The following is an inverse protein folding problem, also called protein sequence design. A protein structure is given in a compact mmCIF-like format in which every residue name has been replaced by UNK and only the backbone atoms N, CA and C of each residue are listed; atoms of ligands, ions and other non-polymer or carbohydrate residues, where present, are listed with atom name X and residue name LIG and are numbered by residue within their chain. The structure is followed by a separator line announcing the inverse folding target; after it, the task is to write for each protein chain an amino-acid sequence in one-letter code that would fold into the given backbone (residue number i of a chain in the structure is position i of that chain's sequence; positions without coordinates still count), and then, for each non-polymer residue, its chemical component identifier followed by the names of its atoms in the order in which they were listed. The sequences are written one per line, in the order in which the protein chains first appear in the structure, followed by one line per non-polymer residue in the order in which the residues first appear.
data_IF_910715796140
#
_entry.id   IF_910715796140
#
_cell.length_a   1.000
_cell.length_b   1.000
_cell.length_c   1.000
_cell.angle_alpha   90.00
_cell.angle_beta   90.00
_cell.angle_gamma   90.00
#
_symmetry.space_group_name_H-M   'P 1'
#
loop_
_entity.id
_entity.type
_entity.pdbx_description
1 polymer ?
#
# COMPACT_ATOMS: atom_id res chain seq x y z
N UNK A 1 -35.02 -42.05 -51.04
CA UNK A 1 -35.29 -42.40 -49.51
C UNK A 1 -34.20 -41.22 -49.09
N UNK A 2 -34.91 -40.11 -48.65
CA UNK A 2 -34.32 -39.09 -48.18
C UNK A 2 -34.86 -38.51 -46.86
N UNK A 3 -33.85 -38.84 -45.84
CA UNK A 3 -34.74 -38.51 -44.59
C UNK A 3 -34.18 -37.34 -44.24
N UNK A 4 -35.26 -36.55 -44.19
CA UNK A 4 -35.28 -34.74 -43.58
C UNK A 4 -34.74 -35.11 -42.39
N UNK A 5 -33.50 -34.37 -41.65
CA UNK A 5 -33.55 -33.77 -40.28
C UNK A 5 -34.46 -32.55 -39.89
N UNK A 6 -35.18 -33.28 -39.07
CA UNK A 6 -35.73 -32.16 -38.17
C UNK A 6 -34.91 -31.48 -37.22
N UNK A 7 -34.91 -30.23 -37.57
CA UNK A 7 -34.12 -29.19 -36.05
C UNK A 7 -35.11 -29.42 -35.20
N UNK A 8 -34.81 -29.59 -33.94
CA UNK A 8 -35.70 -29.83 -32.53
C UNK A 8 -35.77 -27.85 -32.11
N UNK A 9 -36.98 -27.27 -32.13
CA UNK A 9 -36.77 -25.80 -31.55
C UNK A 9 -35.92 -25.91 -30.16
N UNK A 10 -35.56 -24.90 -29.64
CA UNK A 10 -35.08 -24.91 -28.19
C UNK A 10 -36.57 -24.60 -27.29
N UNK A 11 -36.38 -24.70 -26.36
CA UNK A 11 -37.69 -24.93 -25.65
C UNK A 11 -37.57 -23.34 -24.99
N UNK A 12 -39.25 -22.52 -25.19
CA UNK A 12 -39.22 -21.09 -24.64
C UNK A 12 -38.26 -21.06 -22.88
N UNK A 13 -37.57 -19.38 -23.14
CA UNK A 13 -37.10 -19.49 -21.51
C UNK A 13 -38.40 -19.46 -20.55
N UNK A 14 -38.02 -20.39 -19.56
CA UNK A 14 -39.06 -20.16 -18.31
C UNK A 14 -38.93 -18.86 -17.73
N UNK A 15 -40.62 -18.17 -17.42
CA UNK A 15 -40.71 -17.15 -16.77
C UNK A 15 -39.67 -17.30 -15.59
N UNK A 16 -39.13 -16.39 -15.17
CA UNK A 16 -38.28 -16.12 -14.03
C UNK A 16 -39.31 -16.44 -12.71
N UNK A 17 -38.49 -17.32 -11.62
CA UNK A 17 -39.65 -17.43 -10.61
C UNK A 17 -39.73 -16.22 -9.29
N UNK A 18 -40.63 -16.07 -8.69
CA UNK A 18 -40.90 -15.34 -8.01
C UNK A 18 -40.26 -15.41 -6.79
N UNK A 19 -39.48 -14.46 -5.57
CA UNK A 19 -38.45 -14.42 -4.67
C UNK A 19 -39.22 -15.54 -3.43
N UNK A 20 -40.74 -15.27 -3.68
CA UNK A 20 -41.66 -15.71 -2.58
C UNK A 20 -41.13 -17.21 -2.57
N UNK A 21 -41.50 -17.52 -3.81
CA UNK A 21 -41.65 -19.33 -4.25
C UNK A 21 -39.85 -20.15 -3.92
N UNK A 22 -39.04 -19.10 -4.28
CA UNK A 22 -37.41 -19.72 -3.32
C UNK A 22 -37.73 -19.90 -2.38
N UNK A 23 -37.90 -18.87 -1.06
CA UNK A 23 -38.20 -18.64 0.19
C UNK A 23 -38.88 -20.12 0.57
N UNK A 24 -39.69 -20.49 0.13
CA UNK A 24 -40.89 -21.31 0.05
C UNK A 24 -40.03 -22.90 -0.10
N UNK A 25 -39.42 -22.91 -1.39
CA UNK A 25 -38.07 -24.00 -1.19
C UNK A 25 -36.91 -24.20 -0.73
N UNK A 26 -36.59 -22.89 -0.10
CA UNK A 26 -35.60 -22.62 0.51
C UNK A 26 -35.72 -23.98 2.17
N UNK A 27 -37.48 -23.21 2.95
CA UNK A 27 -37.99 -23.59 4.15
C UNK A 27 -38.17 -25.44 4.02
N UNK A 28 -39.03 -26.00 2.73
CA UNK A 28 -38.57 -27.08 2.66
C UNK A 28 -37.51 -27.83 2.70
N UNK A 29 -36.71 -27.74 2.03
CA UNK A 29 -35.23 -28.01 2.87
C UNK A 29 -34.70 -28.80 4.01
N UNK A 30 -35.60 -28.35 5.18
CA UNK A 30 -35.36 -28.54 6.53
C UNK A 30 -37.13 -29.54 6.81
N UNK A 31 -37.69 -29.28 5.53
CA UNK A 31 -39.13 -30.41 5.64
C UNK A 31 -38.67 -31.76 6.75
N UNK A 32 -39.88 -32.11 7.80
CA UNK A 32 -39.64 -33.19 8.34
C UNK A 32 -39.63 -34.75 6.88
N UNK A 33 -40.77 -34.58 6.27
CA UNK A 33 -40.63 -35.10 5.13
C UNK A 33 -39.70 -35.30 4.39
N UNK A 34 -39.04 -36.52 3.66
CA UNK A 34 -38.21 -36.77 3.07
C UNK A 34 -38.11 -36.33 1.52
N UNK A 35 -39.39 -36.51 0.86
CA UNK A 35 -39.94 -36.41 -0.20
C UNK A 35 -39.80 -34.88 -0.44
N UNK A 36 -40.73 -34.35 0.43
CA UNK A 36 -40.80 -32.82 0.57
C UNK A 36 -39.23 -32.31 0.30
N UNK A 37 -38.57 -32.38 1.09
CA UNK A 37 -36.81 -32.35 0.99
C UNK A 37 -36.23 -32.29 -0.30
N UNK A 38 -36.39 -33.04 -1.21
CA UNK A 38 -36.12 -34.11 -2.10
C UNK A 38 -36.21 -33.27 -3.05
N UNK A 39 -37.63 -33.24 -3.06
CA UNK A 39 -38.03 -32.22 -4.40
C UNK A 39 -38.23 -30.60 -4.22
N UNK A 40 -37.88 -30.65 -3.28
CA UNK A 40 -37.35 -28.86 -2.90
C UNK A 40 -35.81 -28.85 -3.73
N UNK A 41 -35.09 -29.92 -3.18
CA UNK A 41 -33.45 -29.47 -3.82
C UNK A 41 -34.08 -29.53 -5.35
N UNK A 42 -34.53 -30.67 -5.83
CA UNK A 42 -34.53 -30.83 -7.16
C UNK A 42 -34.59 -29.08 -8.08
N UNK A 43 -35.82 -28.67 -7.30
CA UNK A 43 -36.71 -27.56 -7.89
C UNK A 43 -35.72 -26.74 -7.80
N UNK A 44 -34.72 -26.17 -6.51
CA UNK A 44 -33.68 -25.34 -6.53
C UNK A 44 -32.73 -25.30 -7.42
N UNK A 45 -32.22 -26.99 -7.54
CA UNK A 45 -31.70 -27.17 -8.91
C UNK A 45 -31.84 -26.49 -10.33
N UNK A 46 -32.80 -27.12 -10.54
CA UNK A 46 -33.10 -26.25 -11.87
C UNK A 46 -33.62 -24.80 -11.96
N UNK A 47 -34.00 -24.45 -10.69
CA UNK A 47 -33.69 -22.80 -10.64
C UNK A 47 -32.60 -22.48 -10.79
N UNK A 48 -31.19 -23.16 -10.14
CA UNK A 48 -29.67 -22.74 -10.75
C UNK A 48 -29.06 -21.56 -10.36
N UNK A 49 -28.98 -20.49 -11.02
CA UNK A 49 -28.49 -19.00 -10.50
C UNK A 49 -29.34 -17.87 -10.20
N UNK A 50 -30.72 -18.42 -10.64
CA UNK A 50 -32.18 -17.97 -9.77
C UNK A 50 -32.07 -17.84 -8.34
N UNK A 51 -32.03 -18.73 -7.91
CA UNK A 51 -31.67 -19.42 -6.56
C UNK A 51 -30.49 -19.39 -5.64
N UNK A 52 -29.46 -18.76 -6.33
CA UNK A 52 -27.79 -18.72 -5.96
C UNK A 52 -27.94 -17.86 -4.62
N UNK A 53 -28.43 -16.41 -4.71
CA UNK A 53 -28.54 -15.77 -3.52
C UNK A 53 -29.21 -16.22 -2.24
N UNK A 54 -30.57 -16.72 -2.37
CA UNK A 54 -31.64 -17.64 -1.31
C UNK A 54 -30.59 -19.20 -0.51
N UNK A 55 -29.79 -19.75 -1.75
CA UNK A 55 -28.96 -20.82 -0.98
C UNK A 55 -27.94 -20.36 -0.63
N UNK A 56 -27.12 -19.69 -1.01
CA UNK A 56 -26.26 -18.85 -0.01
C UNK A 56 -26.19 -18.20 1.25
N UNK A 57 -27.30 -17.40 1.48
CA UNK A 57 -27.90 -17.15 2.92
C UNK A 57 -28.39 -18.29 3.66
N UNK A 58 -28.89 -19.16 2.89
CA UNK A 58 -29.06 -20.81 3.35
C UNK A 58 -28.25 -21.65 3.82
N UNK A 59 -27.12 -21.44 3.70
CA UNK A 59 -26.20 -22.12 3.81
C UNK A 59 -24.98 -22.23 4.94
N UNK A 60 -25.75 -21.00 5.83
CA UNK A 60 -25.74 -20.81 7.33
C UNK A 60 -26.73 -20.88 8.35
N UNK A 61 -27.55 -21.74 7.62
CA UNK A 61 -28.88 -21.64 8.41
C UNK A 61 -28.81 -22.66 9.96
N UNK A 62 -29.51 -21.96 11.12
CA UNK A 62 -29.68 -23.00 12.22
C UNK A 62 -29.89 -24.09 12.18
N UNK A 63 -30.84 -24.55 10.90
CA UNK A 63 -31.27 -26.17 10.81
C UNK A 63 -30.39 -26.31 9.47
N UNK A 64 -29.35 -27.17 10.19
CA UNK A 64 -28.28 -28.14 9.60
C UNK A 64 -28.94 -29.04 8.27
N UNK A 65 -30.08 -29.46 8.36
CA UNK A 65 -30.56 -30.49 7.05
C UNK A 65 -31.12 -28.61 5.86
N UNK A 66 -31.03 -28.01 6.41
CA UNK A 66 -31.53 -26.08 4.92
C UNK A 66 -30.24 -26.51 4.97
N UNK A 67 -29.06 -26.24 5.89
CA UNK A 67 -27.43 -25.51 5.76
C UNK A 67 -27.04 -26.98 4.68
N UNK A 68 -27.18 -28.38 5.06
CA UNK A 68 -26.52 -28.75 4.17
C UNK A 68 -27.04 -28.93 3.11
N UNK A 69 -28.02 -28.94 2.66
CA UNK A 69 -28.75 -29.12 1.17
C UNK A 69 -28.20 -27.96 -0.22
N UNK A 70 -28.55 -26.90 1.29
CA UNK A 70 -28.22 -25.50 0.34
C UNK A 70 -26.45 -25.64 0.21
N UNK A 71 -25.51 -25.75 0.48
CA UNK A 71 -24.27 -25.67 0.57
C UNK A 71 -23.71 -26.81 -0.46
N UNK A 72 -25.03 -28.45 -0.92
CA UNK A 72 -24.50 -29.16 -1.71
C UNK A 72 -25.15 -28.82 -2.96
N UNK A 73 -26.25 -27.80 -2.99
CA UNK A 73 -26.53 -26.91 -4.31
C UNK A 73 -25.44 -25.50 -4.74
N UNK A 74 -25.25 -25.46 -4.15
CA UNK A 74 -23.95 -24.01 -4.01
C UNK A 74 -22.88 -24.75 -4.54
N UNK A 75 -22.97 -26.00 -4.35
CA UNK A 75 -21.23 -26.63 -5.07
C UNK A 75 -21.56 -27.29 -6.39
N UNK A 76 -23.05 -27.63 -6.73
CA UNK A 76 -22.87 -27.72 -8.04
C UNK A 76 -22.97 -26.91 -8.62
N UNK A 77 -23.41 -25.88 -8.36
CA UNK A 77 -23.41 -24.42 -9.45
C UNK A 77 -21.91 -24.03 -9.86
N UNK A 78 -22.00 -24.03 -10.97
CA UNK A 78 -20.70 -24.02 -11.85
C UNK A 78 -20.97 -22.40 -12.61
N UNK A 79 -20.32 -21.46 -12.07
CA UNK A 79 -20.69 -20.01 -12.75
C UNK A 79 -19.58 -20.10 -13.70
N UNK A 80 -19.91 -19.53 -14.81
CA UNK A 80 -19.45 -18.98 -16.02
C UNK A 80 -19.11 -17.52 -15.90
N UNK A 81 -17.88 -17.49 -15.34
CA UNK A 81 -17.07 -16.25 -15.15
C UNK A 81 -17.11 -15.38 -16.10
N UNK A 82 -16.75 -16.06 -17.40
CA UNK A 82 -16.71 -15.22 -18.67
C UNK A 82 -18.04 -14.92 -19.87
N UNK A 83 -18.50 -13.70 -19.98
CA UNK A 83 -19.39 -13.91 -20.67
C UNK A 83 -19.03 -13.36 -22.16
N UNK A 84 -20.02 -14.09 -23.30
CA UNK A 84 -19.88 -13.67 -24.59
C UNK A 84 -19.46 -12.15 -25.03
N UNK A 85 -20.30 -10.64 -24.17
CA UNK A 85 -20.11 -10.47 -24.19
C UNK A 85 -18.91 -9.23 -23.84
N UNK A 86 -17.90 -10.09 -22.72
CA UNK A 86 -17.07 -9.77 -22.09
C UNK A 86 -15.73 -9.11 -23.25
N UNK A 87 -14.75 -8.40 -23.08
CA UNK A 87 -13.89 -8.01 -23.44
C UNK A 87 -12.80 -9.17 -23.59
N UNK A 88 -11.63 -9.09 -24.79
CA UNK A 88 -10.25 -10.43 -24.55
C UNK A 88 -9.29 -9.89 -23.21
N UNK A 89 -9.76 -8.68 -22.23
CA UNK A 89 -8.68 -8.48 -21.31
C UNK A 89 -9.58 -9.27 -20.41
N UNK A 90 -10.98 -8.96 -20.40
CA UNK A 90 -11.65 -9.56 -18.92
C UNK A 90 -11.56 -11.22 -18.96
N UNK A 91 -11.64 -11.71 -20.13
CA UNK A 91 -11.88 -13.24 -20.52
C UNK A 91 -10.45 -13.50 -20.12
N UNK A 92 -9.23 -12.92 -20.33
CA UNK A 92 -7.64 -13.41 -20.10
C UNK A 92 -8.00 -13.39 -18.35
N UNK A 93 -8.39 -12.19 -18.18
CA UNK A 93 -8.50 -12.05 -16.44
C UNK A 93 -9.32 -13.34 -15.56
N UNK A 94 -9.91 -13.36 -16.22
CA UNK A 94 -11.02 -14.65 -15.25
C UNK A 94 -10.90 -16.19 -16.15
N UNK A 95 -9.88 -16.14 -16.72
CA UNK A 95 -9.23 -17.64 -17.46
C UNK A 95 -9.27 -18.46 -16.22
N UNK A 96 -9.69 -19.35 -16.15
CA UNK A 96 -9.55 -20.47 -14.64
C UNK A 96 -9.47 -19.98 -13.60
N UNK A 97 -10.10 -18.74 -13.45
CA UNK A 97 -10.39 -18.12 -12.01
C UNK A 97 -11.01 -19.28 -11.06
N UNK A 98 -12.09 -20.01 -11.40
CA UNK A 98 -12.31 -21.18 -10.09
C UNK A 98 -10.99 -21.75 -9.51
N UNK A 99 -10.15 -22.02 -10.06
CA UNK A 99 -8.69 -22.54 -9.40
C UNK A 99 -7.73 -21.84 -8.77
N UNK A 100 -8.09 -20.72 -9.12
CA UNK A 100 -7.38 -19.94 -8.47
C UNK A 100 -7.50 -19.98 -7.03
N UNK A 101 -5.73 -19.64 -5.63
CA UNK A 101 -6.04 -19.51 -4.84
C UNK A 101 -6.82 -18.02 -4.15
N UNK A 102 -6.93 -18.09 -2.76
CA UNK A 102 -7.73 -16.65 -2.45
C UNK A 102 -6.97 -15.02 -2.99
N UNK A 103 -5.81 -14.74 -2.40
CA UNK A 103 -4.53 -14.18 -2.90
C UNK A 103 -4.92 -13.59 -4.38
N UNK A 104 -4.68 -14.89 -5.26
CA UNK A 104 -4.60 -14.69 -6.75
C UNK A 104 -6.62 -14.10 -7.32
N UNK A 105 -7.32 -14.74 -6.66
CA UNK A 105 -8.49 -13.93 -7.14
C UNK A 105 -8.92 -12.47 -6.69
N UNK A 106 -8.54 -12.43 -5.07
CA UNK A 106 -8.31 -10.53 -4.93
C UNK A 106 -7.35 -9.85 -6.03
N UNK A 107 -6.55 -10.07 -6.06
CA UNK A 107 -5.73 -9.79 -7.68
C UNK A 107 -6.18 -9.47 -8.99
N UNK A 108 -6.73 -10.92 -9.34
CA UNK A 108 -7.69 -10.72 -10.41
C UNK A 108 -8.98 -9.29 -10.10
N UNK A 109 -9.59 -9.20 -8.99
CA UNK A 109 -10.49 -8.79 -8.58
C UNK A 109 -10.00 -6.92 -9.23
N UNK A 110 -9.05 -6.40 -9.09
CA UNK A 110 -7.85 -5.00 -8.56
C UNK A 110 -7.65 -5.09 -9.94
N UNK A 111 -7.16 -6.00 -11.09
CA UNK A 111 -7.18 -6.12 -12.23
C UNK A 111 -8.20 -5.79 -13.29
N UNK A 112 -9.33 -6.36 -12.51
CA UNK A 112 -10.59 -5.77 -13.52
C UNK A 112 -11.11 -4.77 -13.12
N UNK A 113 -11.24 -3.86 -11.36
CA UNK A 113 -11.13 -2.48 -11.33
C UNK A 113 -10.25 -1.86 -12.51
N UNK A 114 -9.28 -2.02 -12.52
CA UNK A 114 -7.82 -0.78 -13.14
C UNK A 114 -8.10 -0.86 -14.36
N UNK A 115 -9.12 -1.95 -15.26
CA UNK A 115 -9.38 -1.62 -16.64
C UNK A 115 -10.17 0.09 -16.91
N UNK A 116 -9.01 0.26 -17.89
CA UNK A 116 -9.92 1.64 -18.74
C UNK A 116 -11.48 1.94 -18.59
N UNK A 117 -11.66 2.71 -19.02
CA UNK A 117 -13.24 2.73 -19.50
C UNK A 117 -14.26 2.25 -18.96
N UNK A 118 -14.11 1.08 -17.61
CA UNK A 118 -15.24 0.85 -17.03
C UNK A 118 -15.52 -0.58 -17.29
N UNK A 119 -14.47 -0.77 -18.18
CA UNK A 119 -14.29 -2.26 -18.64
C UNK A 119 -14.73 -3.66 -18.04
N UNK A 120 -14.15 -3.94 -16.85
CA UNK A 120 -14.22 -4.21 -15.75
C UNK A 120 -15.74 -4.61 -14.92
N UNK A 121 -16.12 -3.70 -14.74
CA UNK A 121 -17.72 -3.53 -13.81
C UNK A 121 -18.25 -4.43 -13.85
N UNK A 122 -19.06 -4.77 -15.12
CA UNK A 122 -19.61 -6.02 -15.37
C UNK A 122 -19.68 -7.33 -14.95
N UNK A 123 -17.81 -7.74 -14.74
CA UNK A 123 -17.47 -8.74 -14.51
C UNK A 123 -17.13 -8.62 -12.71
N UNK A 124 -17.22 -7.74 -12.43
CA UNK A 124 -16.92 -7.27 -11.14
C UNK A 124 -18.12 -7.33 -10.39
N UNK A 125 -19.35 -6.93 -11.00
CA UNK A 125 -20.97 -7.20 -10.83
C UNK A 125 -20.87 -8.38 -10.07
N UNK A 126 -20.62 -8.89 -11.70
CA UNK A 126 -20.67 -10.58 -11.74
C UNK A 126 -19.94 -11.71 -10.23
N UNK A 127 -18.82 -11.13 -9.86
CA UNK A 127 -18.18 -11.41 -8.87
C UNK A 127 -18.72 -10.92 -7.63
N UNK A 128 -19.27 -9.85 -7.51
CA UNK A 128 -20.26 -9.46 -6.26
C UNK A 128 -21.59 -10.49 -6.02
N UNK A 129 -22.23 -10.77 -7.04
CA UNK A 129 -23.42 -11.45 -7.32
C UNK A 129 -23.23 -12.99 -6.89
N UNK A 130 -22.09 -14.08 -7.76
CA UNK A 130 -21.76 -14.86 -7.62
C UNK A 130 -21.05 -15.94 -7.20
N UNK A 131 -19.60 -14.89 -6.38
CA UNK A 131 -18.34 -15.81 -5.52
C UNK A 131 -19.23 -16.18 -4.71
N UNK A 132 -18.85 -17.37 -4.22
CA UNK A 132 -19.10 -18.51 -3.50
C UNK A 132 -18.68 -18.47 -1.83
N UNK A 133 -17.60 -17.54 -2.11
CA UNK A 133 -17.15 -17.00 -1.02
C UNK A 133 -17.32 -15.64 -0.44
N UNK A 134 -18.44 -15.78 0.72
CA UNK A 134 -18.85 -13.96 1.01
C UNK A 134 -17.82 -13.11 1.41
N UNK A 135 -16.39 -13.57 1.71
CA UNK A 135 -15.63 -12.63 1.88
C UNK A 135 -15.09 -11.56 0.43
N UNK A 136 -14.81 -12.83 -0.54
CA UNK A 136 -14.28 -12.66 -1.75
C UNK A 136 -15.30 -11.36 -2.60
N UNK A 137 -16.66 -11.71 -2.59
CA UNK A 137 -17.77 -11.49 -2.86
C UNK A 137 -17.88 -9.79 -2.64
N UNK A 138 -17.48 -9.60 -1.15
CA UNK A 138 -17.26 -8.20 -0.77
C UNK A 138 -16.06 -7.44 -1.17
N UNK A 139 -15.21 -8.47 -1.17
CA UNK A 139 -13.83 -7.87 -1.84
C UNK A 139 -14.08 -7.05 -3.59
N UNK A 140 -14.48 -7.92 -3.73
CA UNK A 140 -15.38 -7.55 -5.80
C UNK A 140 -15.87 -6.53 -5.40
N UNK A 141 -16.81 -6.29 -4.58
CA UNK A 141 -17.40 -4.66 -4.92
C UNK A 141 -16.33 -3.49 -3.87
N UNK A 142 -15.52 -3.32 -3.01
CA UNK A 142 -14.23 -2.88 -2.39
C UNK A 142 -12.93 -2.51 -3.64
N UNK A 143 -13.29 -3.82 -4.48
CA UNK A 143 -12.06 -3.38 -5.76
C UNK A 143 -12.76 -1.80 -6.51
N UNK A 144 -13.98 -1.96 -6.59
CA UNK A 144 -14.19 -0.74 -7.54
C UNK A 144 -14.58 0.62 -6.80
N UNK A 145 -14.78 0.47 -5.09
CA UNK A 145 -14.85 1.81 -4.37
C UNK A 145 -13.58 2.28 -4.28
N UNK A 146 -12.70 2.14 -4.70
CA UNK A 146 -11.28 2.59 -4.76
C UNK A 146 -11.02 4.31 -3.79
N UNK A 147 -9.99 3.68 -2.93
CA UNK A 147 -10.44 3.82 -1.63
C UNK A 147 -9.37 5.21 -1.09
N UNK A 148 -8.68 5.12 -2.63
CA UNK A 148 -7.55 6.43 -2.43
C UNK A 148 -8.18 7.47 -2.92
N UNK A 149 -8.85 7.37 -4.26
CA UNK A 149 -9.76 8.82 -4.75
C UNK A 149 -11.28 8.20 -4.78
N UNK A 150 -12.16 8.63 -3.75
CA UNK A 150 -13.26 8.31 -3.64
C UNK A 150 -13.94 9.51 -4.26
N UNK A 151 -14.09 8.88 -5.67
CA UNK A 151 -15.28 9.67 -6.84
C UNK A 151 -16.46 8.90 -6.63
N UNK A 152 -17.37 9.61 -6.61
CA UNK A 152 -18.77 9.01 -7.14
C UNK A 152 -18.84 8.37 -8.69
N UNK A 153 -19.37 7.40 -8.95
CA UNK A 153 -19.37 6.18 -10.15
C UNK A 153 -19.52 7.25 -11.03
N UNK A 154 -19.23 7.32 -12.54
CA UNK A 154 -19.70 7.87 -13.71
C UNK A 154 -20.74 6.90 -13.78
N UNK A 155 -21.48 8.16 -15.29
CA UNK A 155 -23.18 7.30 -15.53
C UNK A 155 -23.03 6.45 -15.94
N UNK A 156 -22.29 5.36 -16.76
CA UNK A 156 -21.98 4.37 -17.21
C UNK A 156 -21.74 3.21 -16.52
N UNK A 157 -21.29 3.65 -15.19
CA UNK A 157 -20.53 2.74 -14.26
C UNK A 157 -22.16 2.49 -13.57
N UNK A 158 -22.80 3.48 -12.99
CA UNK A 158 -24.02 3.67 -12.82
C UNK A 158 -25.36 2.82 -13.31
N UNK A 159 -25.22 3.06 -14.33
CA UNK A 159 -26.26 2.18 -15.04
C UNK A 159 -25.64 0.53 -15.47
N UNK A 160 -24.39 0.07 -15.35
CA UNK A 160 -24.36 -1.46 -15.44
C UNK A 160 -24.53 -1.48 -13.61
N UNK A 161 -23.98 -1.06 -12.48
CA UNK A 161 -24.48 -1.36 -11.53
C UNK A 161 -25.94 -1.28 -11.16
N UNK A 162 -27.06 -0.89 -11.14
CA UNK A 162 -28.17 -1.01 -11.25
C UNK A 162 -28.92 -1.50 -12.07
N UNK A 163 -28.55 -1.87 -13.14
CA UNK A 163 -29.10 -3.30 -14.49
C UNK A 163 -28.82 -4.74 -13.59
N UNK A 164 -27.23 -4.58 -13.42
CA UNK A 164 -26.87 -5.91 -12.59
C UNK A 164 -27.31 -6.51 -11.48
N UNK A 165 -27.47 -5.08 -10.55
CA UNK A 165 -27.52 -5.15 -8.73
C UNK A 165 -28.47 -4.90 -8.07
N UNK A 166 -29.37 -4.22 -8.91
CA UNK A 166 -30.63 -3.74 -8.10
C UNK A 166 -31.60 -4.60 -7.03
N UNK A 167 -31.46 -5.56 -7.29
CA UNK A 167 -32.25 -6.84 -7.05
C UNK A 167 -31.25 -7.69 -6.37
N UNK A 168 -30.45 -7.50 -6.12
CA UNK A 168 -29.14 -8.41 -5.53
C UNK A 168 -29.29 -8.27 -3.80
N UNK A 169 -29.21 -8.89 -2.78
CA UNK A 169 -29.21 -8.47 -1.44
C UNK A 169 -28.44 -9.06 -0.89
N UNK A 170 -26.68 -9.02 -1.31
CA UNK A 170 -25.73 -9.37 -1.22
C UNK A 170 -24.82 -7.99 -0.65
N UNK A 171 -24.09 -8.44 0.71
CA UNK A 171 -23.29 -6.63 1.31
C UNK A 171 -22.87 -6.23 0.33
N UNK A 172 -22.01 -6.81 -0.46
CA UNK A 172 -21.33 -6.15 -1.94
C UNK A 172 -21.92 -5.45 -2.64
N UNK A 173 -23.25 -5.86 -3.18
CA UNK A 173 -24.58 -5.28 -3.92
C UNK A 173 -24.70 -3.70 -3.36
N UNK A 174 -25.23 -4.33 -2.13
CA UNK A 174 -25.97 -2.92 -1.25
C UNK A 174 -24.18 -1.90 -1.41
N UNK A 175 -23.80 -2.33 -0.75
CA UNK A 175 -22.06 -0.94 -1.02
C UNK A 175 -22.77 -0.87 -2.16
N UNK A 176 -21.70 -1.39 -3.19
CA UNK A 176 -22.30 -0.50 -4.85
C UNK A 176 -23.12 0.83 -5.38
N UNK A 177 -24.54 -0.06 -4.52
CA UNK A 177 -26.11 0.50 -5.33
C UNK A 177 -25.54 2.10 -4.46
N UNK A 178 -25.13 1.93 -2.95
CA UNK A 178 -25.33 3.17 -1.99
C UNK A 178 -24.30 3.86 -2.58
N UNK A 179 -23.03 3.45 -3.36
CA UNK A 179 -22.06 4.16 -3.70
C UNK A 179 -22.43 5.25 -4.94
N UNK A 180 -23.27 3.98 -5.98
CA UNK A 180 -24.16 5.04 -6.84
C UNK A 180 -25.20 6.25 -6.16
N UNK A 181 -25.50 6.13 -5.30
CA UNK A 181 -26.51 7.76 -4.78
C UNK A 181 -25.34 8.72 -4.28
N UNK A 182 -24.25 8.42 -4.05
CA UNK A 182 -22.88 9.69 -3.94
C UNK A 182 -23.77 10.31 -4.66
N UNK A 183 -23.20 10.54 -6.05
CA UNK A 183 -23.30 11.25 -7.18
C UNK A 183 -24.55 12.52 -6.91
N UNK A 184 -25.59 11.80 -5.95
CA UNK A 184 -26.93 12.33 -6.02
C UNK A 184 -26.91 13.38 -5.08
N UNK A 185 -26.77 12.24 -3.92
CA UNK A 185 -27.30 13.28 -2.20
C UNK A 185 -25.80 12.61 -1.72
N UNK A 186 -24.69 13.32 -1.55
CA UNK A 186 -23.67 12.78 -1.23
C UNK A 186 -24.18 12.80 0.50
N UNK A 187 -24.60 13.54 1.23
CA UNK A 187 -24.90 13.24 2.53
C UNK A 187 -25.90 12.94 2.91
N UNK A 188 -27.09 12.33 2.55
CA UNK A 188 -28.04 11.05 3.22
C UNK A 188 -27.17 9.52 2.52
N UNK A 189 -26.36 9.77 1.34
CA UNK A 189 -26.12 8.40 1.14
C UNK A 189 -24.42 8.05 2.57
N UNK A 190 -24.33 8.88 2.73
CA UNK A 190 -23.06 8.78 4.25
C UNK A 190 -23.19 8.15 5.04
N UNK A 191 -24.76 8.68 5.55
CA UNK A 191 -25.40 8.01 6.41
C UNK A 191 -25.77 7.07 6.39
N UNK A 192 -25.81 6.49 5.41
CA UNK A 192 -26.48 5.16 5.12
C UNK A 192 -25.53 4.30 4.72
N UNK A 193 -24.15 5.04 4.43
CA UNK A 193 -22.94 4.00 4.53
C UNK A 193 -22.17 4.42 5.90
N UNK A 194 -22.29 4.64 6.68
CA UNK A 194 -22.35 4.26 8.36
C UNK A 194 -22.83 3.66 8.80
N UNK A 195 -23.75 3.30 8.61
CA UNK A 195 -24.66 1.96 8.90
C UNK A 195 -24.45 0.62 8.20
N UNK A 196 -24.20 0.84 6.88
CA UNK A 196 -23.39 -0.44 6.18
C UNK A 196 -21.99 -1.25 6.92
N UNK A 197 -21.01 0.36 7.27
CA UNK A 197 -19.98 0.32 8.00
C UNK A 197 -20.01 -0.79 9.45
N UNK A 198 -21.19 -0.22 10.02
CA UNK A 198 -21.07 -0.75 11.44
C UNK A 198 -22.07 -1.97 11.50
N UNK A 199 -22.99 -2.65 9.97
CA UNK A 199 -23.41 -4.09 10.18
C UNK A 199 -22.30 -4.89 9.60
N UNK A 200 -21.33 -4.40 8.75
CA UNK A 200 -20.13 -5.31 8.70
C UNK A 200 -19.14 -5.41 9.55
N UNK A 201 -18.94 -4.38 10.86
CA UNK A 201 -18.47 -4.55 11.72
C UNK A 201 -18.75 -5.70 12.66
N UNK A 202 -20.11 -5.78 12.89
CA UNK A 202 -21.09 -7.09 13.73
C UNK A 202 -20.97 -8.15 12.71
N UNK A 203 -21.03 -8.51 11.80
CA UNK A 203 -20.71 -9.66 10.98
C UNK A 203 -19.11 -9.76 11.13
N UNK A 204 -18.12 -9.30 11.19
CA UNK A 204 -16.75 -9.02 11.40
C UNK A 204 -16.41 -9.87 13.08
N UNK A 205 -17.29 -9.27 13.76
CA UNK A 205 -17.69 -9.66 14.96
C UNK A 205 -18.41 -11.36 15.36
N UNK A 206 -19.49 -11.39 14.54
CA UNK A 206 -19.92 -12.88 15.20
C UNK A 206 -19.71 -13.41 13.73
N UNK A 207 -19.37 -13.17 13.07
CA UNK A 207 -18.74 -14.25 11.19
C UNK A 207 -17.91 -14.43 11.16
N UNK A 208 -16.69 -14.32 11.64
CA UNK A 208 -15.16 -14.15 11.06
C UNK A 208 -15.16 -14.64 9.65
N UNK A 209 -15.36 -16.22 9.29
CA UNK A 209 -15.63 -16.47 7.48
C UNK A 209 -15.95 -15.53 6.79
N UNK A 210 -16.86 -14.76 7.12
CA UNK A 210 -17.78 -13.82 6.19
C UNK A 210 -17.55 -12.37 5.85
N UNK A 211 -16.21 -12.28 6.79
CA UNK A 211 -15.68 -10.87 6.71
C UNK A 211 -14.28 -10.76 6.93
N UNK A 212 -13.50 -9.98 7.48
CA UNK A 212 -12.33 -9.38 7.79
C UNK A 212 -12.09 -8.17 8.41
N UNK A 213 -11.02 -8.33 9.05
CA UNK A 213 -10.40 -6.67 9.35
C UNK A 213 -9.96 -5.30 8.25
N UNK A 214 -9.61 -6.16 7.20
CA UNK A 214 -9.16 -5.70 5.45
C UNK A 214 -10.09 -5.00 5.57
N UNK A 215 -11.41 -5.69 4.87
CA UNK A 215 -13.00 -5.57 4.47
C UNK A 215 -13.58 -4.35 5.35
N UNK A 216 -13.71 -4.37 6.87
CA UNK A 216 -14.55 -3.35 7.54
C UNK A 216 -13.00 -2.34 7.32
N UNK A 217 -11.76 -2.17 7.19
CA UNK A 217 -10.76 -0.80 7.14
C UNK A 217 -10.91 -0.32 5.91
N UNK A 218 -11.04 -1.40 4.76
CA UNK A 218 -11.79 -0.25 3.34
C UNK A 218 -12.71 0.39 3.40
N UNK A 219 -14.00 0.09 4.13
CA UNK A 219 -14.84 0.38 4.26
C UNK A 219 -15.12 1.66 5.06
N UNK A 220 -14.44 1.98 5.96
CA UNK A 220 -13.95 3.13 7.05
C UNK A 220 -13.27 3.73 6.18
N UNK A 221 -12.03 3.24 5.31
CA UNK A 221 -11.11 4.45 4.78
C UNK A 221 -11.70 5.15 3.49
N UNK A 222 -12.89 4.54 2.75
CA UNK A 222 -14.13 5.50 2.19
C UNK A 222 -14.69 5.91 2.20
N UNK A 223 -15.54 5.53 3.95
CA UNK A 223 -16.18 6.55 4.40
C UNK A 223 -15.11 7.75 4.76
N UNK A 224 -14.05 7.65 6.13
CA UNK A 224 -13.17 8.97 5.58
C UNK A 224 -12.90 9.90 4.76
N UNK A 225 -12.68 9.23 3.61
CA UNK A 225 -12.51 10.16 2.32
C UNK A 225 -13.45 10.81 1.33
N UNK A 226 -14.79 10.50 2.16
CA UNK A 226 -15.76 11.31 1.31
C UNK A 226 -16.12 12.46 2.62
N UNK A 227 -16.08 11.88 4.20
CA UNK A 227 -16.53 12.49 5.04
C UNK A 227 -15.37 14.00 5.10
N UNK A 228 -13.91 13.72 4.82
CA UNK A 228 -13.00 14.75 4.46
C UNK A 228 -13.64 15.86 2.94
N UNK A 229 -14.15 15.44 2.30
CA UNK A 229 -14.30 15.67 0.90
C UNK A 229 -15.73 17.00 1.45
N UNK A 230 -16.22 16.44 2.36
CA UNK A 230 -17.56 17.25 2.74
C UNK A 230 -17.29 18.12 3.57
N UNK A 231 -16.17 18.16 4.10
CA UNK A 231 -15.62 19.38 5.70
C UNK A 231 -15.93 18.40 6.77
N UNK A 232 -16.44 17.16 7.08
CA UNK A 232 -16.72 16.78 7.74
C UNK A 232 -15.94 15.80 9.34
N UNK A 233 -15.22 16.81 9.29
CA UNK A 233 -13.54 16.63 10.32
C UNK A 233 -13.62 15.68 11.57
N UNK A 234 -14.85 16.11 12.42
CA UNK A 234 -15.02 15.52 13.31
C UNK A 234 -15.83 13.44 13.26
N UNK A 235 -16.46 13.85 12.73
CA UNK A 235 -16.90 12.32 11.51
C UNK A 235 -15.75 11.54 11.27
N UNK A 236 -15.14 12.50 10.92
CA UNK A 236 -13.96 11.86 9.78
C UNK A 236 -13.07 11.42 10.77
N UNK A 237 -12.74 12.24 12.11
CA UNK A 237 -11.91 11.41 13.05
C UNK A 237 -12.27 10.62 14.22
N UNK A 238 -13.17 10.48 14.37
CA UNK A 238 -14.20 9.56 14.61
C UNK A 238 -14.24 8.02 13.94
N UNK A 239 -14.43 8.12 12.44
CA UNK A 239 -14.46 7.33 11.85
C UNK A 239 -12.87 6.46 11.78
N UNK A 240 -11.60 7.42 11.96
CA UNK A 240 -10.25 6.93 12.04
C UNK A 240 -10.10 6.10 13.50
N UNK A 241 -10.57 6.76 14.43
CA UNK A 241 -10.12 6.18 15.75
C UNK A 241 -11.13 4.77 15.75
N UNK A 242 -12.46 4.40 14.98
CA UNK A 242 -12.79 3.00 14.53
C UNK A 242 -11.52 2.41 14.13
N UNK A 243 -11.13 2.97 12.95
CA UNK A 243 -10.26 1.97 11.90
C UNK A 243 -8.88 1.87 13.26
N UNK A 244 -8.00 2.59 14.11
CA UNK A 244 -7.26 2.55 14.83
C UNK A 244 -7.63 0.87 15.75
N UNK A 245 -9.05 1.13 15.92
CA UNK A 245 -9.65 0.19 17.19
C UNK A 245 -9.58 -1.09 16.62
N UNK A 246 -9.29 -1.16 15.47
CA UNK A 246 -9.77 -2.36 14.32
C UNK A 246 -8.07 -3.48 14.86
N UNK A 247 -7.03 -2.56 14.50
CA UNK A 247 -5.96 -2.90 14.61
C UNK A 247 -5.69 -4.04 15.81
N UNK A 248 -4.56 -4.68 15.33
CA UNK A 248 -4.46 -6.05 16.13
C UNK A 248 -2.79 -5.81 16.84
N UNK A 249 -2.00 -5.05 16.03
CA UNK A 249 -0.59 -4.77 16.43
C UNK A 249 0.29 -5.41 15.57
N UNK A 250 0.24 -6.49 14.38
CA UNK A 250 1.28 -7.13 13.21
C UNK A 250 1.89 -5.74 13.06
N UNK A 251 3.40 -5.97 12.76
CA UNK A 251 4.30 -5.13 12.19
C UNK A 251 4.17 -4.28 10.77
N UNK A 252 4.26 -5.45 10.08
CA UNK A 252 3.21 -4.94 8.38
C UNK A 252 2.09 -3.74 8.67
N UNK A 253 0.82 -4.20 9.24
CA UNK A 253 -0.18 -3.62 9.30
C UNK A 253 0.04 -2.60 10.34
N UNK A 254 0.88 -2.28 10.84
CA UNK A 254 1.00 -1.07 12.23
C UNK A 254 1.54 -0.43 11.05
N UNK A 255 2.81 -0.69 10.25
CA UNK A 255 2.92 0.09 9.51
C UNK A 255 2.32 1.09 7.91
N UNK A 256 1.18 -0.12 7.72
CA UNK A 256 0.51 0.31 6.80
C UNK A 256 -0.32 1.39 7.22
N UNK A 257 -1.13 1.52 8.41
CA UNK A 257 -1.79 1.60 9.23
C UNK A 257 -1.50 2.99 9.39
N UNK A 258 -0.02 3.30 9.85
CA UNK A 258 0.52 4.47 10.48
C UNK A 258 0.76 5.34 9.02
N UNK A 259 1.53 4.60 8.01
CA UNK A 259 1.47 5.81 6.97
C UNK A 259 0.19 6.41 6.34
N UNK A 260 -0.78 5.44 6.05
CA UNK A 260 -2.34 5.88 6.22
C UNK A 260 -2.57 7.47 7.07
N UNK A 261 -2.26 6.98 8.56
CA UNK A 261 -2.56 8.52 9.65
C UNK A 261 -1.75 9.44 9.04
N UNK A 262 -0.38 9.56 8.61
CA UNK A 262 -0.02 10.74 8.47
C UNK A 262 -0.21 11.79 7.00
N UNK A 263 -0.62 10.61 6.07
CA UNK A 263 -1.42 10.71 4.83
C UNK A 263 -2.70 11.92 5.67
N UNK A 264 -3.67 11.38 6.19
CA UNK A 264 -4.54 12.19 6.73
C UNK A 264 -4.65 13.19 7.52
N UNK A 265 -3.58 13.23 8.29
CA UNK A 265 -2.48 13.93 9.26
C UNK A 265 -3.38 13.84 10.41
N UNK A 266 -3.59 12.39 10.58
CA UNK A 266 -4.47 12.26 12.14
C UNK A 266 -3.40 12.01 13.39
N UNK A 267 -3.10 12.92 13.40
CA UNK A 267 -1.86 13.08 14.83
C UNK A 267 -2.42 12.62 15.86
N UNK A 268 -3.87 12.97 16.30
CA UNK A 268 -4.11 12.43 17.86
C UNK A 268 -4.23 10.38 17.51
N UNK A 269 -4.96 10.25 16.18
CA UNK A 269 -4.71 8.89 16.26
C UNK A 269 -3.60 7.78 16.05
N UNK A 270 -2.42 8.37 15.76
CA UNK A 270 -1.15 7.87 16.07
C UNK A 270 -0.87 7.91 17.70
N UNK A 271 -1.12 8.99 17.87
CA UNK A 271 -0.70 8.85 19.44
C UNK A 271 -1.46 7.91 20.39
N UNK A 272 -2.67 7.25 19.80
CA UNK A 272 -3.91 6.13 20.20
C UNK A 272 -3.13 5.15 20.16
N UNK A 273 -2.33 5.24 18.76
CA UNK A 273 -2.25 3.80 17.96
C UNK A 273 -1.07 3.35 19.08
N UNK A 274 0.12 4.11 19.11
CA UNK A 274 1.35 4.61 19.61
C UNK A 274 1.10 3.78 21.46
N UNK A 275 0.06 4.74 21.88
CA UNK A 275 -0.38 3.90 23.46
C UNK A 275 -1.00 2.49 23.28
N UNK A 276 -1.38 1.86 22.58
CA UNK A 276 -2.31 0.66 22.24
C UNK A 276 -1.06 -0.19 21.87
N UNK A 277 -0.11 -0.16 21.54
CA UNK A 277 1.03 -0.89 21.03
C UNK A 277 2.10 -0.67 22.01
N UNK A 278 2.62 -0.39 22.93
CA UNK A 278 3.79 0.23 23.38
C UNK A 278 5.18 -0.77 22.98
N UNK A 279 4.56 -2.41 23.61
CA UNK A 279 5.79 -3.29 22.68
C UNK A 279 6.22 -3.23 21.20
N UNK A 280 5.21 -3.02 20.47
CA UNK A 280 5.74 -2.98 18.71
C UNK A 280 6.54 -1.86 18.56
N UNK A 281 5.88 -0.65 19.39
CA UNK A 281 6.96 0.65 19.06
C UNK A 281 7.96 0.73 19.37
N UNK A 282 7.89 0.30 20.56
CA UNK A 282 9.36 0.09 21.44
C UNK A 282 10.23 -0.93 20.68
N UNK A 283 10.17 -1.52 19.79
CA UNK A 283 11.02 -2.48 19.38
C UNK A 283 11.42 -2.62 17.78
N UNK A 284 10.89 -1.54 17.11
CA UNK A 284 10.82 -1.07 15.94
C UNK A 284 10.93 0.07 15.63
N UNK A 285 12.53 0.85 14.75
CA UNK A 285 13.06 1.99 14.26
C UNK A 285 12.66 2.55 13.91
N UNK A 286 11.68 1.86 12.77
CA UNK A 286 11.05 2.71 12.05
C UNK A 286 9.76 3.36 12.52
N UNK A 287 8.84 2.59 13.24
CA UNK A 287 7.57 3.01 14.09
C UNK A 287 8.00 4.02 15.30
N UNK A 288 9.35 3.81 15.63
CA UNK A 288 9.89 5.28 16.62
C UNK A 288 10.32 6.53 16.07
N UNK A 289 10.82 6.29 14.76
CA UNK A 289 10.98 7.46 13.98
C UNK A 289 9.81 8.92 13.10
N UNK A 290 9.05 7.70 13.24
CA UNK A 290 7.56 8.15 12.15
C UNK A 290 7.16 8.89 13.53
N UNK A 291 6.81 8.08 15.02
CA UNK A 291 6.09 8.62 16.32
C UNK A 291 7.30 9.78 16.76
N UNK A 292 8.60 10.14 16.51
CA UNK A 292 9.54 11.04 16.79
C UNK A 292 8.49 12.55 15.23
N UNK A 293 8.58 12.08 14.31
CA UNK A 293 8.02 12.51 13.22
C UNK A 293 6.70 13.54 13.53
N UNK A 294 6.04 12.72 14.33
CA UNK A 294 4.57 13.49 14.28
C UNK A 294 4.63 14.12 15.69
N UNK A 295 5.51 13.76 16.63
CA UNK A 295 5.92 14.77 18.06
C UNK A 295 6.22 15.83 17.58
N UNK A 296 7.39 16.06 16.24
CA UNK A 296 7.78 17.18 15.45
C UNK A 296 6.87 17.92 15.12
N UNK A 297 5.67 17.56 14.33
CA UNK A 297 4.90 18.23 13.36
C UNK A 297 3.65 18.53 14.58
N UNK A 298 3.68 18.26 15.64
CA UNK A 298 2.67 18.83 16.59
C UNK A 298 3.04 19.69 17.54
N UNK A 299 4.74 20.11 16.90
CA UNK A 299 5.28 20.52 18.45
C UNK A 299 5.89 20.69 19.49
N UNK A 300 5.83 19.10 19.60
CA UNK A 300 6.49 18.68 21.11
C UNK A 300 7.77 18.16 21.03
N UNK A 301 8.34 19.30 20.84
CA UNK A 301 10.56 18.95 20.55
C UNK A 301 11.12 18.01 21.30
N UNK A 302 10.36 18.03 22.38
CA UNK A 302 11.26 16.87 23.82
C UNK A 302 10.95 15.32 23.78
N UNK A 303 9.46 15.17 23.12
CA UNK A 303 9.02 14.69 23.29
C UNK A 303 9.39 13.81 21.58
N UNK A 304 9.73 14.48 20.92
CA UNK A 304 9.85 14.38 19.44
C UNK A 304 11.64 13.51 19.56
N UNK A 305 12.39 14.36 20.08
CA UNK A 305 13.73 14.11 20.65
C UNK A 305 14.17 12.52 21.39
N UNK A 306 13.26 12.42 22.60
CA UNK A 306 12.95 11.02 22.91
C UNK A 306 12.65 10.25 22.15
N UNK A 307 11.66 10.19 21.39
CA UNK A 307 11.36 9.00 20.04
C UNK A 307 12.89 9.07 19.44
N UNK A 308 13.15 9.72 18.81
CA UNK A 308 14.26 9.89 17.87
C UNK A 308 15.82 8.74 18.88
N UNK A 309 15.89 9.64 19.68
CA UNK A 309 17.18 8.57 20.50
C UNK A 309 16.86 7.59 20.68
N UNK A 310 15.29 7.26 21.02
CA UNK A 310 15.01 5.88 21.67
C UNK A 310 15.11 4.57 20.09
N UNK A 311 14.67 5.55 19.24
CA UNK A 311 15.11 4.44 17.86
C UNK A 311 15.85 4.20 17.25
N UNK A 312 17.11 5.50 17.98
CA UNK A 312 18.87 5.36 17.66
C UNK A 312 19.62 4.16 18.18
N UNK A 313 19.40 4.31 19.74
CA UNK A 313 19.29 2.78 20.77
C UNK A 313 19.11 1.48 20.51
N UNK A 314 18.29 1.20 19.15
CA UNK A 314 17.37 -0.02 19.30
C UNK A 314 18.77 -0.41 18.32
N UNK A 315 18.73 -1.91 18.00
CA UNK A 315 20.49 -2.68 17.54
C UNK A 315 21.53 -2.33 17.94
N UNK A 316 21.76 -2.11 18.87
CA UNK A 316 22.98 -1.78 19.63
C UNK A 316 24.18 -2.69 19.17
N UNK A 317 25.22 -2.03 18.89
CA UNK A 317 26.59 -2.79 18.13
C UNK A 317 26.97 -2.63 17.17
N UNK A 318 27.86 -3.49 17.14
CA UNK A 318 29.02 -3.45 15.94
C UNK A 318 28.64 -4.73 14.31
N UNK A 319 27.79 -5.61 14.77
CA UNK A 319 27.92 -6.64 14.06
C UNK A 319 26.53 -6.42 12.39
N UNK A 320 27.28 -7.05 11.49
CA UNK A 320 26.53 -6.34 10.28
C UNK A 320 25.26 -5.96 10.38
N UNK A 321 23.99 -7.15 10.51
CA UNK A 321 22.64 -7.31 10.57
C UNK A 321 22.60 -5.96 11.79
N UNK A 322 23.09 -5.45 12.57
CA UNK A 322 23.06 -4.49 13.43
C UNK A 322 23.20 -2.96 13.07
N UNK A 323 24.40 -2.96 11.85
CA UNK A 323 24.93 -1.64 11.11
C UNK A 323 23.67 -1.61 9.82
N UNK A 324 23.18 -2.63 9.14
CA UNK A 324 22.43 -2.23 8.13
C UNK A 324 20.91 -2.47 8.62
N UNK A 325 20.57 -2.12 10.04
CA UNK A 325 19.33 -1.45 10.24
C UNK A 325 19.68 -0.09 10.54
N UNK A 326 20.76 0.21 11.11
CA UNK A 326 20.69 1.20 11.08
C UNK A 326 20.96 2.19 9.67
N UNK A 327 21.64 1.57 8.71
CA UNK A 327 21.45 1.83 7.64
C UNK A 327 19.87 2.28 6.82
N UNK A 328 19.80 1.14 6.92
CA UNK A 328 17.83 1.28 6.31
C UNK A 328 17.33 2.59 7.03
N UNK A 329 17.17 2.90 8.44
CA UNK A 329 16.62 3.64 9.25
C UNK A 329 17.12 5.29 8.20
N UNK A 330 18.42 5.08 8.54
CA UNK A 330 19.16 6.71 7.45
C UNK A 330 18.61 6.79 6.13
N UNK A 331 18.78 5.44 5.30
CA UNK A 331 18.10 6.08 4.05
C UNK A 331 16.30 6.34 4.10
N UNK A 332 15.39 5.40 5.22
CA UNK A 332 14.22 5.97 5.01
C UNK A 332 14.05 7.00 6.16
N UNK A 333 14.93 7.76 6.79
CA UNK A 333 14.42 8.84 7.06
C UNK A 333 14.80 10.15 6.34
N UNK A 334 16.10 9.74 5.06
CA UNK A 334 16.71 10.79 3.88
C UNK A 334 15.23 10.61 3.54
N UNK A 335 14.93 9.59 2.62
CA UNK A 335 13.49 9.63 1.63
C UNK A 335 13.09 10.63 1.93
N UNK A 336 12.49 10.42 3.57
CA UNK A 336 11.45 11.36 4.35
C UNK A 336 11.92 12.99 4.19
N UNK A 337 12.81 13.14 4.37
CA UNK A 337 13.59 14.22 4.20
C UNK A 337 13.90 15.00 5.82
N UNK A 338 14.41 13.93 6.91
CA UNK A 338 14.31 13.98 8.14
C UNK A 338 16.27 13.92 8.10
N UNK A 339 16.55 15.06 7.63
CA UNK A 339 18.06 14.66 7.89
C UNK A 339 18.45 14.87 8.65
N UNK A 340 18.34 15.46 10.31
CA UNK A 340 19.03 15.74 10.75
C UNK A 340 19.14 14.04 11.82
N UNK A 341 17.95 13.28 11.91
CA UNK A 341 17.94 11.83 12.17
C UNK A 341 18.62 10.71 11.26
N UNK A 342 18.56 11.53 10.35
CA UNK A 342 19.64 10.04 9.20
C UNK A 342 20.73 10.60 9.32
N UNK A 343 21.43 11.69 9.99
CA UNK A 343 22.68 12.37 9.85
C UNK A 343 22.99 11.07 10.67
N UNK A 344 22.43 11.00 12.46
CA UNK A 344 22.66 10.43 13.07
C UNK A 344 22.90 8.67 13.13
N UNK A 345 21.90 8.45 12.51
CA UNK A 345 22.27 7.04 11.88
C UNK A 345 23.58 7.05 11.03
N UNK A 346 23.55 7.79 10.13
CA UNK A 346 24.86 7.50 9.61
C UNK A 346 26.26 7.37 10.12
N UNK A 347 26.56 8.41 11.25
CA UNK A 347 26.92 8.92 12.01
C UNK A 347 27.45 7.69 13.43
N UNK A 348 26.69 7.01 13.72
CA UNK A 348 26.62 6.08 14.59
C UNK A 348 27.06 4.69 13.89
N UNK A 349 26.74 4.63 12.64
CA UNK A 349 27.34 3.50 11.58
C UNK A 349 29.24 3.87 11.42
N UNK A 350 28.78 4.93 10.62
CA UNK A 350 30.57 5.62 11.18
C UNK A 350 31.24 4.89 12.50
N UNK A 351 30.84 5.45 13.39
CA UNK A 351 31.49 5.19 14.67
C UNK A 351 31.90 3.74 15.20
N UNK A 352 30.45 3.12 15.02
CA UNK A 352 30.89 1.21 15.63
C UNK A 352 31.39 0.21 14.80
N UNK A 353 31.77 1.35 13.11
CA UNK A 353 31.66 -0.11 12.14
C UNK A 353 33.96 -0.25 12.38
N UNK A 354 33.65 -1.41 11.93
CA UNK A 354 35.28 -2.17 12.10
C UNK A 354 35.80 -2.18 10.66
N UNK A 355 37.26 -2.34 10.95
CA UNK A 355 37.81 -2.55 9.60
C UNK A 355 36.98 -3.90 8.68
N UNK A 356 36.43 -4.81 9.76
CA UNK A 356 35.63 -6.04 9.02
C UNK A 356 34.83 -5.68 7.80
N UNK A 357 33.86 -4.56 8.05
CA UNK A 357 32.58 -3.97 7.55
C UNK A 357 32.94 -2.54 6.85
N UNK A 358 34.49 -2.43 6.35
CA UNK A 358 34.69 -1.30 5.62
C UNK A 358 33.62 -0.78 4.64
N UNK A 359 32.67 -1.93 4.39
CA UNK A 359 32.15 -1.74 2.99
C UNK A 359 30.57 -0.73 3.63
N UNK A 360 30.11 -0.93 5.03
CA UNK A 360 29.21 -0.60 5.39
C UNK A 360 29.78 1.27 6.22
N UNK A 361 31.42 1.21 6.30
CA UNK A 361 31.40 2.67 6.78
C UNK A 361 31.71 3.72 5.48
N UNK A 362 32.07 3.51 3.96
CA UNK A 362 32.27 3.67 3.15
C UNK A 362 31.12 3.98 2.53
N UNK A 363 30.17 3.45 2.39
CA UNK A 363 28.61 3.91 2.13
C UNK A 363 27.94 4.91 3.18
N UNK A 364 28.24 4.68 4.43
CA UNK A 364 27.58 5.73 5.16
C UNK A 364 28.11 7.30 4.77
N UNK A 365 29.47 6.82 4.62
CA UNK A 365 30.75 7.96 5.09
C UNK A 365 29.79 9.24 3.86
N UNK A 366 30.49 8.16 2.33
CA UNK A 366 29.54 9.09 0.90
C UNK A 366 28.44 9.40 1.22
N UNK A 367 27.09 8.93 1.81
CA UNK A 367 25.73 9.48 1.88
C UNK A 367 26.05 10.70 2.57
N UNK A 368 26.77 10.72 3.92
CA UNK A 368 27.48 11.68 4.91
C UNK A 368 27.44 12.39 4.59
N UNK A 369 28.83 12.56 3.41
CA UNK A 369 29.34 14.02 2.82
C UNK A 369 28.53 14.71 1.93
N UNK A 370 27.25 13.73 1.50
CA UNK A 370 26.37 14.70 0.39
C UNK A 370 25.40 15.24 1.01
N UNK A 371 25.22 14.76 2.29
CA UNK A 371 24.11 15.13 2.72
C UNK A 371 24.03 16.47 3.81
N UNK A 372 25.47 16.59 4.20
CA UNK A 372 26.57 17.82 4.57
C UNK A 372 27.26 18.56 3.24
N UNK A 373 26.94 18.03 2.12
CA UNK A 373 27.55 19.51 1.75
C UNK A 373 26.19 20.15 1.35
N UNK A 374 25.37 19.58 1.04
CA UNK A 374 23.61 20.08 0.46
C UNK A 374 23.25 20.88 1.73
N UNK A 375 23.52 21.01 2.97
CA UNK A 375 23.27 22.06 4.11
C UNK A 375 24.49 22.68 4.49
N UNK A 376 25.27 22.89 3.12
CA UNK A 376 26.66 24.00 3.50
C UNK A 376 27.75 23.99 4.18
N UNK A 377 27.56 22.58 5.03
CA UNK A 377 28.37 22.16 5.68
C UNK A 377 29.82 21.45 5.40
N UNK A 378 30.43 22.54 4.28
CA UNK A 378 31.25 21.80 3.37
C UNK A 378 32.82 20.69 4.46
N UNK A 379 33.44 21.88 5.42
CA UNK A 379 34.41 21.03 5.76
C UNK A 379 34.25 19.80 6.53
N UNK A 380 32.96 19.87 7.21
CA UNK A 380 32.27 18.69 7.71
C UNK A 380 32.41 17.12 6.68
N UNK A 381 31.67 17.58 5.66
CA UNK A 381 31.52 16.73 4.19
C UNK A 381 32.79 16.43 4.16
N UNK A 382 33.92 17.27 3.61
CA UNK A 382 35.28 16.62 3.34
C UNK A 382 35.65 15.68 4.25
N UNK A 383 35.20 16.41 5.71
CA UNK A 383 36.11 15.37 6.75
C UNK A 383 35.41 13.84 6.50
N UNK A 384 34.17 13.74 6.74
CA UNK A 384 33.36 12.55 6.24
C UNK A 384 34.34 11.56 5.23
N UNK A 385 34.42 11.96 4.17
CA UNK A 385 35.30 11.32 2.92
C UNK A 385 36.83 11.48 3.54
N UNK A 386 37.31 12.19 4.25
CA UNK A 386 38.91 11.95 4.06
C UNK A 386 39.23 10.81 5.33
N UNK A 387 37.71 10.63 5.92
CA UNK A 387 37.98 9.12 6.82
C UNK A 387 38.50 7.36 5.88
N UNK A 388 37.55 7.61 4.66
CA UNK A 388 37.26 6.56 4.20
C UNK A 388 38.70 6.82 3.43
N UNK A 389 39.40 7.88 2.19
CA UNK A 389 40.55 7.95 1.95
C UNK A 389 41.61 7.18 2.77
N UNK A 390 41.37 7.47 3.96
CA UNK A 390 42.61 7.34 5.29
C UNK A 390 42.92 5.64 5.13
N UNK A 391 41.65 5.51 5.65
CA UNK A 391 41.23 3.63 5.82
C UNK A 391 41.46 3.06 4.19
N UNK A 392 41.35 3.08 3.34
CA UNK A 392 41.67 2.59 1.97
C UNK A 392 42.99 2.99 1.59
N UNK A 393 43.72 3.95 2.40
CA UNK A 393 45.14 4.12 1.70
C UNK A 393 46.17 3.57 2.97
N UNK A 394 45.20 3.20 4.01
CA UNK A 394 45.96 2.28 5.03
C UNK A 394 45.71 1.07 4.83
N UNK A 395 45.02 0.64 3.83
CA UNK A 395 45.21 -0.66 3.38
C UNK A 395 43.53 -1.33 3.89
N UNK A 396 43.20 -0.73 5.23
CA UNK A 396 42.16 -1.06 5.85
C UNK A 396 40.18 -1.54 4.86
N UNK A 397 40.04 -1.07 4.24
CA UNK A 397 39.12 -0.38 3.44
C UNK A 397 39.07 -0.95 1.54
N UNK A 398 40.59 -1.43 1.85
CA UNK A 398 41.09 -1.95 -0.07
C UNK A 398 40.29 -2.87 -0.68
N UNK A 399 40.28 -3.21 -0.39
CA UNK A 399 38.94 -4.65 -1.00
C UNK A 399 37.51 -4.42 -1.24
N UNK A 400 37.24 -3.15 -0.26
CA UNK A 400 35.87 -3.33 -0.45
C UNK A 400 35.37 -1.65 -1.68
N UNK A 401 36.51 -1.22 -2.07
CA UNK A 401 36.22 -0.13 -2.76
C UNK A 401 37.07 -0.07 -3.92
N UNK A 402 36.67 -0.38 -5.44
CA UNK A 402 37.30 0.00 -6.18
C UNK A 402 38.04 0.74 -6.64
N UNK A 403 39.37 0.80 -6.79
CA UNK A 403 40.13 1.99 -7.47
C UNK A 403 39.45 3.43 -8.15
N UNK A 404 38.57 3.05 -9.16
CA UNK A 404 37.61 4.35 -9.64
C UNK A 404 36.91 4.91 -8.91
N UNK A 405 36.48 4.08 -7.46
CA UNK A 405 35.39 4.68 -7.02
C UNK A 405 36.07 5.43 -5.76
N UNK A 406 37.60 4.96 -5.32
CA UNK A 406 37.91 6.05 -4.55
C UNK A 406 38.47 7.24 -5.38
N UNK A 407 39.27 7.05 -6.26
CA UNK A 407 39.15 8.48 -6.64
C UNK A 407 38.10 9.34 -6.92
N UNK A 408 36.45 9.07 -7.55
CA UNK A 408 35.41 9.79 -7.33
C UNK A 408 35.56 10.33 -5.78
N UNK A 409 35.71 9.03 -4.72
CA UNK A 409 35.44 9.89 -3.54
C UNK A 409 36.66 10.52 -3.06
N UNK A 410 38.10 10.42 -3.74
CA UNK A 410 38.78 11.69 -3.37
C UNK A 410 39.48 13.36 -4.17
N UNK A 411 38.30 13.07 -5.48
CA UNK A 411 37.73 14.09 -6.20
C UNK A 411 36.56 14.97 -5.14
N UNK A 412 35.82 14.29 -4.55
CA UNK A 412 34.72 14.73 -4.38
C UNK A 412 34.76 15.68 -2.44
N UNK A 413 35.88 14.66 -1.98
CA UNK A 413 36.95 15.32 -0.53
C UNK A 413 37.33 16.39 -0.71
N UNK A 414 38.18 16.56 -2.42
CA UNK A 414 39.10 18.05 -2.48
C UNK A 414 37.83 18.84 -2.70
N UNK A 415 36.82 18.24 -3.57
CA UNK A 415 35.69 19.46 -4.21
C UNK A 415 34.99 20.37 -2.95
N UNK A 416 34.64 19.60 -1.48
CA UNK A 416 34.36 19.66 -0.78
C UNK A 416 34.85 20.75 -0.04
N UNK A 417 36.59 20.29 0.21
CA UNK A 417 37.38 21.53 0.62
C UNK A 417 37.70 22.62 0.01
N UNK A 418 37.46 22.42 -1.44
CA UNK A 418 37.42 23.88 -2.12
C UNK A 418 36.30 24.96 -1.85
N UNK A 419 35.44 24.37 -2.04
CA UNK A 419 33.78 25.10 -1.37
C UNK A 419 33.83 25.63 -0.18
N UNK A 420 34.25 24.84 0.72
CA UNK A 420 34.25 25.35 2.17
C UNK A 420 35.47 26.51 1.71
N UNK A 421 36.71 26.77 1.58
CA UNK A 421 37.49 27.93 0.94
C UNK A 421 36.87 29.27 0.22
N UNK A 422 36.21 28.30 -0.20
CA UNK A 422 35.32 29.46 -1.11
C UNK A 422 34.62 30.74 -0.10
N UNK A 423 33.88 30.01 0.45
CA UNK A 423 32.99 30.19 1.51
C UNK A 423 33.90 31.51 2.52
N UNK A 424 35.20 31.45 2.85
CA UNK A 424 36.01 31.85 3.75
C UNK A 424 36.57 33.04 2.89
N UNK A 425 36.50 32.74 1.24
CA UNK A 425 37.32 33.71 0.58
C UNK A 425 38.69 33.84 0.30
N UNK A 426 38.99 32.59 1.10
CA UNK A 426 40.56 32.08 0.45
C UNK A 426 40.68 31.19 -0.38
N UNK A 427 41.42 32.09 -1.51
CA UNK A 427 41.63 32.04 -2.98
C UNK A 427 42.92 30.84 -3.16
N UNK A 428 43.79 31.29 -2.32
CA UNK A 428 44.84 30.22 -2.27
C UNK A 428 44.74 28.68 -1.75
N UNK A 429 43.85 28.34 -0.74
CA UNK A 429 43.58 27.24 -0.65
C UNK A 429 42.47 26.20 -1.56
N UNK A 430 41.38 27.39 -1.70
CA UNK A 430 40.09 26.78 -2.68
C UNK A 430 41.07 26.72 -3.80
N UNK A 431 42.18 27.21 -4.46
CA UNK A 431 42.62 26.45 -5.76
C UNK A 431 43.41 25.53 -5.20
N UNK A 432 44.22 25.51 -4.68
CA UNK A 432 45.15 24.16 -4.12
C UNK A 432 44.12 23.14 -4.00
N UNK A 433 42.57 23.26 -3.55
CA UNK A 433 42.31 21.96 -3.31
C UNK A 433 41.11 21.37 -4.63
N UNK A 434 40.72 22.51 -5.61
CA UNK A 434 40.70 22.36 -6.62
C UNK A 434 41.59 21.59 -7.52
N UNK A 435 43.36 21.82 -7.70
CA UNK A 435 44.31 21.66 -8.43
C UNK A 435 43.83 19.75 -7.88
N UNK A 436 43.93 19.43 -6.68
CA UNK A 436 43.71 18.42 -5.76
C UNK A 436 43.16 17.63 -6.48
N UNK A 437 41.81 17.98 -6.63
CA UNK A 437 40.60 17.03 -7.59
C UNK A 437 40.54 16.98 -8.83
N UNK A 438 41.26 17.80 -9.01
CA UNK A 438 41.89 17.30 -10.89
C UNK A 438 42.88 16.58 -11.16
N UNK A 439 44.00 16.58 -10.18
CA UNK A 439 44.88 15.40 -10.29
C UNK A 439 44.03 14.14 -10.34
N UNK A 440 43.45 14.03 -9.56
CA UNK A 440 42.57 12.48 -9.45
C UNK A 440 40.85 12.16 -10.28
N UNK A 441 40.84 13.55 -10.63
CA UNK A 441 39.70 13.80 -11.70
C UNK A 441 39.46 14.89 -13.24
N UNK A 442 40.14 14.77 -13.57
CA UNK A 442 40.79 15.80 -14.59
C UNK A 442 39.50 16.37 -15.42
N UNK A 443 38.46 15.75 -15.46
CA UNK A 443 37.13 16.01 -16.38
C UNK A 443 35.53 15.39 -15.03
N UNK A 444 35.99 16.17 -13.65
CA UNK A 444 35.01 16.29 -12.44
C UNK A 444 34.23 17.51 -13.18
N UNK A 445 33.05 17.74 -13.90
CA UNK A 445 32.07 18.66 -14.11
C UNK A 445 31.81 19.63 -13.46
N UNK A 446 31.74 19.41 -11.72
CA UNK A 446 31.69 20.64 -10.71
C UNK A 446 32.77 20.92 -10.14
N UNK A 447 34.10 20.28 -10.41
CA UNK A 447 34.92 20.95 -10.35
C UNK A 447 36.09 21.83 -11.08
N UNK A 448 35.53 21.84 -12.67
CA UNK A 448 35.50 22.68 -13.73
C UNK A 448 34.91 23.66 -13.73
N UNK A 449 33.46 23.43 -13.47
CA UNK A 449 32.92 24.90 -13.03
C UNK A 449 33.60 25.69 -12.03
N UNK A 450 33.74 24.77 -11.14
CA UNK A 450 34.49 25.82 -9.59
C UNK A 450 35.89 26.40 -10.12
N UNK A 451 36.36 25.68 -10.85
CA UNK A 451 37.61 26.65 -11.25
C UNK A 451 37.31 27.52 -12.14
N UNK A 452 36.45 27.20 -13.43
CA UNK A 452 35.93 28.91 -13.92
C UNK A 452 35.58 30.18 -12.88
N UNK A 453 34.74 29.76 -11.96
CA UNK A 453 34.11 30.44 -11.72
C UNK A 453 35.40 31.10 -9.92
N UNK A 454 36.58 31.17 -10.13
CA UNK A 454 37.80 31.81 -9.68
C UNK A 454 37.51 32.82 -10.24
N UNK A 455 37.77 33.94 -9.51
CA UNK A 455 38.27 35.74 -9.70
C UNK A 455 39.91 35.45 -10.36
N UNK A 456 40.63 36.30 -11.02
CA UNK A 456 41.92 36.98 -11.44
C UNK A 456 42.55 35.41 -11.62
N UNK A 457 41.69 34.49 -12.32
CA UNK A 457 42.96 32.99 -12.79
C UNK A 457 43.62 33.58 -13.77
N UNK A 458 45.24 32.90 -13.27
CA UNK A 458 46.32 33.50 -14.30
C UNK A 458 46.05 32.98 -15.89
N UNK A 459 46.25 33.31 -16.50
CA UNK A 459 46.08 32.85 -18.55
C UNK A 459 46.55 31.93 -18.47
N UNK A 460 47.38 31.02 -18.00
CA UNK A 460 47.98 29.46 -17.96
C UNK A 460 47.14 28.57 -17.14
N UNK A 461 46.17 29.53 -15.89
CA UNK A 461 45.55 28.51 -15.29
C UNK A 461 44.44 28.29 -16.32
N UNK A 462 43.60 28.91 -16.73
CA UNK A 462 42.33 29.37 -17.96
C UNK A 462 42.68 28.33 -19.15
N UNK A 463 44.24 28.89 -19.87
CA UNK A 463 44.70 27.12 -20.77
C UNK A 463 44.67 26.10 -20.21
N UNK A 464 45.01 25.71 -19.23
CA UNK A 464 45.09 24.61 -18.35
C UNK A 464 43.35 23.97 -18.17
N UNK A 465 42.55 24.56 -17.67
CA UNK A 465 41.43 24.12 -17.39
C UNK A 465 40.28 23.92 -18.73
N UNK A 466 40.78 24.96 -19.87
CA UNK A 466 40.48 25.01 -21.05
C UNK A 466 40.37 23.72 -22.14
N UNK A 467 41.63 22.90 -21.73
CA UNK A 467 42.73 21.48 -21.99
C UNK A 467 41.76 20.01 -21.49
N UNK A 468 41.77 20.82 -20.41
CA UNK A 468 40.84 19.03 -19.94
C UNK A 468 39.03 19.00 -19.96
#
# INVERSE_FOLDING_TARGET
MSLGLVLAAEPPAAKPSSPERIEELIRKLGDKDYFTRQQAQEELGRLGFEAFEALNAASTHEDFEIASRARYLLRLMRAEWISAGDSAKVKECLQNYEALNVPQRQLRMQVLAGLPDGEGVEALCRLVRFEKSSALSKQAALALLNADDPAPPGEAVVKIIREKLQNCTRPGAIWLLAWTRLGENPQAALEEWEKLVAEEQRVFQQTPPESGPEIVSAMIRFQVAWLNKLGRGEQAAEAIRRLVSLEKGGAESLAELLDWLIEQKAWQAIDELAQRFPPQFAADPELLYTLAQVYAEQGKKDQAAQAAERALQLNPGKQPEQLFRHLQAAESLRDRGRHDWSRREYEYVIAQCGEEHAELMVYASSYLANLLHDQGEHLAAAAALKRVVEAVDAGKAKEFVRDANINLIRCQMHYFTACHWAEQNDLPKQREALDKALEVSPRDVDVLIACHKLPDQPPEFRAKIAKL
#
